data_IF_719940799093
#
_entry.id   IF_719940799093
#
_cell.length_a   1.000
_cell.length_b   1.000
_cell.length_c   1.000
_cell.angle_alpha   90.00
_cell.angle_beta   90.00
_cell.angle_gamma   90.00
#
_symmetry.space_group_name_H-M   'P 1'
#
loop_
_entity.id
_entity.type
_entity.pdbx_description
1 polymer ?
#
# COMPACT_ATOMS: atom_id res chain seq x y z
N UNK A 1 -16.36 -16.84 -6.40
CA UNK A 1 -15.26 -15.45 -4.96
C UNK A 1 -15.22 -14.12 -6.00
N UNK A 2 -15.45 -13.26 -5.12
CA UNK A 2 -15.35 -12.14 -5.69
C UNK A 2 -13.60 -11.34 -6.09
N UNK A 3 -13.89 -10.17 -6.80
CA UNK A 3 -12.29 -9.86 -6.67
C UNK A 3 -11.81 -9.52 -5.76
N UNK A 4 -10.62 -9.13 -4.80
CA UNK A 4 -10.44 -8.95 -3.82
C UNK A 4 -10.11 -7.49 -3.97
N UNK A 5 -9.80 -7.09 -5.51
CA UNK A 5 -9.55 -5.52 -5.30
C UNK A 5 -10.87 -4.87 -5.32
N UNK A 6 -11.82 -5.38 -5.58
CA UNK A 6 -13.31 -4.55 -5.42
C UNK A 6 -13.88 -4.55 -4.04
N UNK A 7 -13.69 -5.57 -3.60
CA UNK A 7 -14.04 -6.21 -1.91
C UNK A 7 -13.24 -4.91 -1.19
N UNK A 8 -12.03 -4.97 -1.23
CA UNK A 8 -11.17 -4.18 -0.77
C UNK A 8 -11.24 -2.12 -0.83
N UNK A 9 -12.08 -2.19 -2.06
CA UNK A 9 -12.74 -0.59 -1.79
C UNK A 9 -13.89 -0.30 -1.16
N UNK A 10 -14.86 -1.53 -0.72
CA UNK A 10 -15.83 -1.67 -0.24
C UNK A 10 -15.38 -1.81 1.51
N UNK A 11 -14.42 -2.19 1.61
CA UNK A 11 -14.25 -2.32 3.08
C UNK A 11 -13.99 -1.18 3.92
N UNK A 12 -14.62 -1.64 5.58
CA UNK A 12 -14.65 -0.11 6.62
C UNK A 12 -14.16 -0.82 7.54
N UNK A 13 -13.41 -0.04 7.89
CA UNK A 13 -12.39 0.10 9.28
C UNK A 13 -13.33 0.41 10.49
N UNK A 14 -12.74 -0.33 11.73
CA UNK A 14 -12.98 -0.31 12.76
C UNK A 14 -13.36 1.08 13.56
N UNK A 15 -13.89 1.84 13.90
CA UNK A 15 -13.70 2.88 14.81
C UNK A 15 -13.40 3.38 15.80
N UNK A 16 -13.66 2.10 16.97
CA UNK A 16 -12.84 1.91 18.28
C UNK A 16 -12.47 0.04 18.06
N UNK A 17 -11.92 -0.07 19.52
CA UNK A 17 -11.47 -1.50 19.45
C UNK A 17 -12.97 -2.21 19.59
N UNK A 18 -14.23 -2.22 19.98
CA UNK A 18 -15.11 -2.83 19.92
C UNK A 18 -16.13 -3.20 18.80
N UNK A 19 -16.45 -2.02 17.88
CA UNK A 19 -16.90 -1.67 16.98
C UNK A 19 -17.14 -2.67 15.55
N UNK A 20 -15.78 -3.01 15.93
CA UNK A 20 -15.74 -4.82 15.11
C UNK A 20 -16.75 -5.18 14.25
N UNK A 21 -17.80 -5.39 14.76
CA UNK A 21 -19.72 -5.60 14.89
C UNK A 21 -20.23 -4.98 13.59
N UNK A 22 -20.37 -3.66 13.66
CA UNK A 22 -20.96 -2.35 12.99
C UNK A 22 -20.37 -2.29 12.01
N UNK A 23 -18.22 -2.38 11.83
CA UNK A 23 -17.82 -2.50 10.70
C UNK A 23 -17.87 -3.50 9.58
N UNK A 24 -18.15 -5.06 10.80
CA UNK A 24 -19.13 -6.02 9.28
C UNK A 24 -19.78 -5.73 8.84
N UNK A 25 -20.95 -5.37 9.39
CA UNK A 25 -22.33 -5.05 8.83
C UNK A 25 -22.25 -3.63 7.89
N UNK A 26 -21.56 -2.80 7.86
CA UNK A 26 -21.47 -1.49 7.03
C UNK A 26 -20.39 -2.43 6.03
N UNK A 27 -19.94 -3.22 6.09
CA UNK A 27 -19.26 -4.18 4.87
C UNK A 27 -19.95 -5.01 4.06
N UNK A 28 -21.05 -5.36 4.67
CA UNK A 28 -21.92 -6.11 4.15
C UNK A 28 -22.80 -5.18 3.28
N UNK A 29 -23.33 -4.09 3.83
CA UNK A 29 -24.56 -2.87 3.56
C UNK A 29 -23.68 -2.44 2.40
N UNK A 30 -22.04 -2.17 2.20
CA UNK A 30 -21.83 -1.75 1.09
C UNK A 30 -21.44 -2.62 -0.44
N UNK A 31 -21.69 -4.13 0.46
CA UNK A 31 -22.10 -4.87 -0.41
C UNK A 31 -23.00 -5.16 -1.43
N UNK A 32 -24.09 -4.78 -0.71
CA UNK A 32 -25.74 -4.47 -1.30
C UNK A 32 -25.62 -3.57 -2.24
N UNK A 33 -25.02 -2.33 -2.57
CA UNK A 33 -24.75 -1.22 -2.65
C UNK A 33 -25.39 -0.12 -1.91
N UNK A 34 -25.67 -0.29 -0.67
CA UNK A 34 -26.76 -0.07 0.51
C UNK A 34 -25.40 1.39 1.06
N UNK A 35 -24.50 1.57 0.71
CA UNK A 35 -23.46 2.51 1.43
C UNK A 35 -23.69 3.56 2.17
N UNK A 36 -25.24 4.29 2.52
CA UNK A 36 -26.19 4.97 2.94
C UNK A 36 -26.09 4.68 4.39
N UNK A 37 -26.41 3.47 4.33
CA UNK A 37 -26.68 2.43 5.57
C UNK A 37 -25.46 2.45 6.88
N UNK A 38 -24.42 2.60 6.19
CA UNK A 38 -23.56 2.62 7.10
C UNK A 38 -23.38 3.87 7.76
N UNK A 39 -23.73 4.85 7.24
CA UNK A 39 -23.72 6.09 7.73
C UNK A 39 -24.57 6.31 9.16
N UNK A 40 -25.74 5.85 9.25
CA UNK A 40 -26.62 5.16 9.88
C UNK A 40 -26.26 4.37 11.49
N UNK A 41 -25.49 3.64 10.97
CA UNK A 41 -24.68 2.38 11.92
C UNK A 41 -23.70 3.61 12.68
N UNK A 42 -23.58 4.56 12.86
CA UNK A 42 -22.15 5.55 13.38
C UNK A 42 -23.29 5.59 14.82
N UNK A 43 -24.16 6.29 14.88
CA UNK A 43 -25.20 6.56 15.41
C UNK A 43 -25.34 5.62 16.79
N UNK A 44 -25.00 4.03 16.43
CA UNK A 44 -25.12 3.05 17.19
C UNK A 44 -24.16 3.30 18.20
N UNK A 45 -24.70 3.24 19.39
CA UNK A 45 -23.52 3.26 21.03
C UNK A 45 -23.43 1.75 20.84
N UNK A 46 -22.15 1.44 20.62
CA UNK A 46 -20.99 -0.11 21.11
C UNK A 46 -20.68 0.50 22.65
N UNK A 47 -21.12 -0.60 23.36
CA UNK A 47 -20.77 -0.86 24.92
C UNK A 47 -19.38 -1.54 25.11
N UNK A 48 -18.86 -1.28 25.71
CA UNK A 48 -17.53 -2.02 26.40
C UNK A 48 -16.85 -3.60 25.83
N UNK A 49 -17.93 -4.07 25.40
CA UNK A 49 -18.35 -5.43 25.33
C UNK A 49 -18.37 -6.01 24.30
N UNK A 50 -18.59 -4.75 23.20
CA UNK A 50 -18.99 -4.88 22.14
C UNK A 50 -20.45 -4.87 21.39
N UNK A 51 -20.29 -5.68 20.40
CA UNK A 51 -22.44 -5.85 20.18
C UNK A 51 -21.98 -7.62 20.11
N UNK A 52 -23.25 -8.27 20.41
CA UNK A 52 -23.51 -9.71 20.31
C UNK A 52 -24.48 -9.99 18.90
N UNK A 53 -24.14 -11.29 18.53
CA UNK A 53 -24.32 -11.78 17.25
C UNK A 53 -26.10 -11.20 17.06
N UNK A 54 -27.11 -11.41 18.04
CA UNK A 54 -28.48 -11.18 18.17
C UNK A 54 -28.31 -9.61 18.15
N UNK A 55 -27.91 -9.04 18.21
CA UNK A 55 -27.93 -7.35 18.21
C UNK A 55 -27.32 -6.89 17.04
N UNK A 56 -26.40 -7.93 16.13
CA UNK A 56 -26.08 -7.24 15.07
C UNK A 56 -27.17 -7.62 13.82
N UNK A 57 -27.87 -9.07 14.41
CA UNK A 57 -29.11 -9.65 13.68
C UNK A 57 -30.21 -8.52 13.95
N UNK A 58 -30.85 -7.88 14.93
CA UNK A 58 -31.86 -6.87 15.01
C UNK A 58 -31.12 -5.65 13.95
N UNK A 59 -30.14 -5.69 14.73
CA UNK A 59 -29.34 -4.08 13.22
C UNK A 59 -29.59 -4.75 12.31
N UNK A 60 -29.31 -5.83 11.51
CA UNK A 60 -29.54 -5.89 10.30
C UNK A 60 -31.16 -5.99 9.68
N UNK A 61 -31.82 -6.56 10.49
CA UNK A 61 -33.43 -6.44 10.58
C UNK A 61 -34.30 -5.20 10.40
N UNK A 62 -34.01 -4.19 11.26
CA UNK A 62 -34.20 -3.16 11.19
C UNK A 62 -34.03 -2.27 9.84
N UNK A 63 -32.49 -2.72 9.39
CA UNK A 63 -32.06 -2.07 7.86
C UNK A 63 -32.55 -2.80 6.85
N UNK A 64 -33.59 -4.20 7.32
CA UNK A 64 -33.99 -4.39 5.72
C UNK A 64 -33.71 -5.90 5.32
N UNK A 65 -32.71 -6.07 5.86
CA UNK A 65 -31.84 -7.55 5.79
C UNK A 65 -32.26 -8.82 6.69
N UNK A 66 -32.61 -10.15 5.76
CA UNK A 66 -33.10 -10.93 6.72
C UNK A 66 -31.97 -11.65 7.12
N UNK A 67 -31.49 -11.57 8.45
CA UNK A 67 -30.35 -12.15 8.72
C UNK A 67 -30.60 -12.93 10.34
N UNK A 68 -29.47 -14.12 10.48
CA UNK A 68 -29.81 -14.95 11.22
C UNK A 68 -28.99 -15.57 11.91
N UNK A 69 -28.53 -15.64 13.34
CA UNK A 69 -27.47 -15.82 13.98
C UNK A 69 -27.55 -17.48 14.05
N UNK A 70 -26.57 -18.14 13.70
CA UNK A 70 -26.04 -19.78 13.62
C UNK A 70 -24.91 -19.69 13.79
N UNK A 71 -25.16 -21.57 14.02
CA UNK A 71 -23.74 -22.03 14.14
C UNK A 71 -23.73 -23.27 12.66
N UNK A 72 -22.31 -22.95 12.46
CA UNK A 72 -21.99 -23.82 10.58
C UNK A 72 -21.15 -24.23 10.87
N UNK A 73 -20.56 -25.55 9.79
CA UNK A 73 -19.80 -26.02 9.60
C UNK A 73 -18.67 -25.63 8.55
N UNK A 74 -17.81 -25.73 8.56
CA UNK A 74 -16.61 -25.11 7.22
C UNK A 74 -16.99 -26.16 6.33
N UNK A 75 -18.18 -27.50 6.10
CA UNK A 75 -18.34 -27.67 4.64
C UNK A 75 -19.74 -27.01 4.39
N UNK A 76 -20.49 -26.29 5.09
CA UNK A 76 -21.48 -25.52 4.71
C UNK A 76 -20.76 -24.09 4.34
N UNK A 77 -20.35 -23.63 4.97
CA UNK A 77 -19.55 -22.57 4.76
C UNK A 77 -18.53 -22.74 3.03
N UNK A 78 -17.89 -23.85 3.13
CA UNK A 78 -17.69 -23.60 1.74
C UNK A 78 -18.59 -23.42 0.35
N UNK A 79 -19.99 -23.97 0.35
CA UNK A 79 -20.53 -24.14 -0.73
C UNK A 79 -21.27 -22.70 -0.31
N UNK A 80 -21.44 -21.40 0.28
CA UNK A 80 -21.58 -20.70 0.38
C UNK A 80 -21.22 -19.89 -0.58
N UNK A 81 -22.18 -19.42 -1.60
CA UNK A 81 -21.78 -18.21 -2.23
C UNK A 81 -21.97 -16.90 -2.34
N UNK A 82 -22.32 -16.40 -0.88
CA UNK A 82 -22.82 -15.05 -0.27
C UNK A 82 -21.93 -14.66 1.01
N UNK A 83 -22.07 -13.57 1.18
CA UNK A 83 -21.04 -13.04 2.63
C UNK A 83 -21.58 -13.14 4.00
N UNK A 84 -21.17 -13.90 4.56
CA UNK A 84 -21.67 -13.95 6.36
C UNK A 84 -20.29 -13.51 7.32
N UNK A 85 -21.00 -12.95 8.30
CA UNK A 85 -20.18 -12.77 9.30
C UNK A 85 -19.79 -13.35 10.00
N UNK A 86 -18.33 -13.98 10.59
CA UNK A 86 -17.99 -14.94 11.29
C UNK A 86 -17.85 -14.30 12.48
N UNK A 87 -17.71 -15.17 13.73
CA UNK A 87 -17.40 -14.69 15.12
C UNK A 87 -15.95 -15.81 15.96
N UNK A 88 -14.94 -14.53 15.47
CA UNK A 88 -13.48 -15.37 15.37
C UNK A 88 -13.06 -14.79 16.66
N UNK A 89 -11.55 -15.68 16.64
CA UNK A 89 -10.81 -15.01 17.79
C UNK A 89 -9.57 -14.39 17.23
N UNK A 90 -8.76 -13.66 17.98
CA UNK A 90 -7.58 -12.56 17.30
C UNK A 90 -6.54 -13.67 17.98
N UNK A 91 -5.64 -13.32 17.76
CA UNK A 91 -3.95 -13.98 17.90
C UNK A 91 -3.78 -13.98 19.13
N UNK A 92 -4.34 -12.63 19.82
CA UNK A 92 -4.44 -12.48 21.56
C UNK A 92 -5.82 -13.27 22.22
N UNK A 93 -6.56 -14.25 21.45
CA UNK A 93 -7.15 -14.81 22.33
C UNK A 93 -8.82 -13.51 22.59
N UNK A 94 -8.81 -12.85 21.96
CA UNK A 94 -9.43 -11.83 22.33
C UNK A 94 -10.84 -12.16 20.82
N UNK A 95 -12.20 -11.92 21.38
CA UNK A 95 -12.62 -12.30 20.31
C UNK A 95 -13.12 -10.89 19.29
N UNK A 96 -13.52 -11.35 18.16
CA UNK A 96 -13.82 -10.34 17.24
C UNK A 96 -14.91 -10.95 15.89
N UNK A 97 -14.79 -10.25 15.38
CA UNK A 97 -15.50 -10.31 13.99
C UNK A 97 -15.61 -10.41 12.76
N UNK A 98 -15.20 -11.00 11.73
CA UNK A 98 -14.46 -10.75 10.23
C UNK A 98 -15.84 -11.33 9.03
N UNK A 99 -15.90 -10.65 7.98
CA UNK A 99 -16.83 -10.82 7.01
C UNK A 99 -15.74 -11.82 6.11
N UNK A 100 -16.92 -12.93 5.93
CA UNK A 100 -16.36 -14.13 4.61
C UNK A 100 -17.04 -14.31 3.69
N UNK A 101 -16.53 -13.83 2.80
CA UNK A 101 -16.74 -13.53 1.13
C UNK A 101 -17.26 -14.61 -0.04
N UNK A 102 -16.94 -15.99 0.92
CA UNK A 102 -16.94 -17.56 -0.04
C UNK A 102 -15.25 -17.53 0.02
N UNK A 103 -15.60 -19.12 -0.66
CA UNK A 103 -14.36 -20.29 -0.62
C UNK A 103 -14.51 -19.91 -2.08
N UNK A 104 -12.49 -20.52 -2.46
CA UNK A 104 -11.95 -20.75 -3.23
C UNK A 104 -11.23 -21.90 -3.54
N UNK A 105 -11.50 -23.26 -4.34
CA UNK A 105 -10.23 -24.03 -3.82
C UNK A 105 -9.28 -24.03 -5.02
N UNK A 106 -8.13 -23.85 -4.25
CA UNK A 106 -6.85 -23.20 -5.07
C UNK A 106 -5.74 -24.49 -4.47
N UNK A 107 -5.07 -25.51 -5.31
CA UNK A 107 -4.90 -26.40 -5.14
C UNK A 107 -5.50 -27.96 -5.04
N UNK A 108 -5.07 -28.48 -3.63
CA UNK A 108 -5.84 -29.14 -3.09
C UNK A 108 -6.68 -29.05 -1.66
N UNK A 109 -6.63 -27.25 -1.26
CA UNK A 109 -7.27 -26.54 -0.12
C UNK A 109 -8.24 -25.80 -0.71
N UNK A 110 -8.98 -25.47 0.42
CA UNK A 110 -9.56 -23.76 0.49
C UNK A 110 -8.77 -22.74 0.93
N UNK A 111 -9.20 -21.93 -0.03
CA UNK A 111 -9.10 -20.64 0.67
C UNK A 111 -10.50 -19.29 0.39
N UNK A 112 -10.33 -18.88 1.45
CA UNK A 112 -11.83 -18.02 1.87
C UNK A 112 -10.80 -16.78 2.14
N UNK A 113 -11.97 -15.85 1.09
CA UNK A 113 -11.95 -14.45 0.87
C UNK A 113 -12.27 -13.65 2.47
N UNK A 114 -11.29 -13.14 3.29
CA UNK A 114 -11.69 -12.72 4.39
C UNK A 114 -11.53 -11.27 4.62
N UNK A 115 -12.20 -10.37 5.25
CA UNK A 115 -12.13 -9.22 5.66
C UNK A 115 -11.93 -8.64 7.35
N UNK A 116 -11.09 -8.48 7.77
CA UNK A 116 -10.95 -7.81 9.06
C UNK A 116 -10.54 -6.58 9.28
N UNK A 117 -11.95 -5.80 10.13
CA UNK A 117 -12.17 -4.52 10.48
C UNK A 117 -11.05 -4.00 11.11
N UNK A 118 -10.06 -4.52 11.62
CA UNK A 118 -9.21 -4.06 12.05
C UNK A 118 -7.86 -4.41 11.38
N UNK A 119 -7.56 -5.07 10.54
CA UNK A 119 -6.19 -5.28 9.30
C UNK A 119 -6.70 -5.01 8.30
N UNK A 120 -7.25 -5.71 7.18
CA UNK A 120 -7.48 -5.71 5.64
C UNK A 120 -8.51 -6.32 5.52
N UNK A 121 -8.83 -6.89 3.82
CA UNK A 121 -9.26 -8.20 3.55
C UNK A 121 -8.21 -8.84 2.70
N UNK A 122 -8.16 -10.30 3.32
CA UNK A 122 -7.04 -11.21 2.67
C UNK A 122 -7.83 -12.29 2.77
N UNK A 123 -6.54 -13.14 2.14
CA UNK A 123 -6.98 -14.65 1.90
C UNK A 123 -6.66 -15.70 2.73
N UNK A 124 -7.51 -16.25 3.47
CA UNK A 124 -6.81 -17.68 4.87
C UNK A 124 -7.27 -18.84 4.59
N UNK A 125 -6.51 -19.98 4.88
CA UNK A 125 -6.51 -21.27 4.05
C UNK A 125 -7.25 -22.00 5.24
N UNK A 126 -7.98 -23.24 4.96
CA UNK A 126 -9.25 -23.56 5.90
C UNK A 126 -8.77 -23.90 7.13
N UNK A 127 -7.11 -24.38 7.33
CA UNK A 127 -6.81 -25.11 8.49
C UNK A 127 -6.42 -24.04 9.67
N UNK A 128 -6.14 -22.56 8.88
CA UNK A 128 -5.96 -21.61 9.38
C UNK A 128 -7.18 -20.55 9.91
N UNK A 129 -8.55 -20.78 9.13
CA UNK A 129 -9.52 -20.42 9.60
C UNK A 129 -10.50 -21.15 10.65
N UNK A 130 -9.92 -22.59 10.69
CA UNK A 130 -10.58 -23.70 11.89
C UNK A 130 -9.72 -23.06 12.57
N UNK A 131 -8.66 -22.70 13.05
CA UNK A 131 -7.86 -22.35 14.17
C UNK A 131 -8.38 -21.00 14.96
N UNK A 132 -9.35 -19.74 14.28
CA UNK A 132 -9.61 -18.43 14.13
C UNK A 132 -10.98 -18.80 15.12
N UNK A 133 -11.63 -19.53 13.95
CA UNK A 133 -13.33 -20.07 13.89
C UNK A 133 -13.31 -20.99 15.29
N UNK A 134 -13.08 -20.81 16.10
CA UNK A 134 -13.62 -21.66 17.51
C UNK A 134 -14.87 -21.85 17.77
N UNK A 135 -15.75 -20.76 17.64
CA UNK A 135 -16.83 -20.82 18.15
C UNK A 135 -18.04 -21.60 16.91
N UNK A 136 -17.72 -21.61 15.54
CA UNK A 136 -18.53 -21.77 14.46
C UNK A 136 -19.96 -20.95 14.54
N UNK A 137 -19.68 -20.09 15.39
CA UNK A 137 -20.95 -19.43 15.13
C UNK A 137 -20.88 -17.93 13.95
N UNK A 138 -21.55 -17.80 13.20
CA UNK A 138 -21.81 -16.90 12.72
C UNK A 138 -23.37 -16.32 11.94
N UNK A 139 -23.08 -15.18 11.95
CA UNK A 139 -24.43 -13.99 11.23
C UNK A 139 -24.38 -14.07 9.90
N UNK A 140 -25.47 -15.24 9.20
CA UNK A 140 -25.89 -15.73 7.97
C UNK A 140 -26.89 -14.79 7.14
N UNK A 141 -26.87 -14.50 5.93
CA UNK A 141 -28.11 -13.77 4.98
C UNK A 141 -28.49 -14.14 4.13
N UNK A 142 -30.23 -14.31 4.23
CA UNK A 142 -30.79 -15.33 3.27
C UNK A 142 -30.70 -14.58 2.11
N UNK A 143 -30.69 -13.58 1.69
CA UNK A 143 -30.86 -12.50 0.16
C UNK A 143 -29.64 -11.96 0.68
N UNK A 144 -28.73 -11.94 -0.24
CA UNK A 144 -27.83 -11.18 -0.53
C UNK A 144 -27.42 -10.36 -2.15
N UNK A 145 -27.68 -9.39 -2.65
CA UNK A 145 -26.72 -9.43 -4.26
C UNK A 145 -25.79 -8.78 -4.26
N UNK A 146 -25.28 -8.75 -4.62
CA UNK A 146 -23.56 -7.88 -5.11
C UNK A 146 -23.89 -6.55 -6.02
N UNK A 147 -23.74 -5.78 -5.64
CA UNK A 147 -23.82 -4.74 -6.13
C UNK A 147 -22.54 -3.66 -5.41
N UNK A 148 -21.88 -3.67 -6.01
CA UNK A 148 -20.46 -3.00 -6.06
C UNK A 148 -20.08 -1.70 -6.95
N UNK A 149 -21.24 -1.21 -7.62
CA UNK A 149 -21.20 -0.45 -8.42
C UNK A 149 -20.67 1.06 -7.96
N UNK A 150 -21.27 1.62 -7.05
CA UNK A 150 -20.62 2.84 -6.41
C UNK A 150 -18.93 2.84 -6.39
N UNK A 151 -18.43 1.50 -5.84
CA UNK A 151 -17.29 1.23 -5.52
C UNK A 151 -16.49 1.14 -6.59
N UNK A 152 -16.94 0.78 -8.28
CA UNK A 152 -15.67 0.79 -9.44
C UNK A 152 -15.30 1.96 -9.82
N UNK A 153 -15.39 3.31 -9.41
CA UNK A 153 -14.60 3.95 -9.35
C UNK A 153 -12.76 3.65 -8.60
N UNK A 154 -11.76 4.48 -9.36
CA UNK A 154 -10.37 3.96 -8.94
C UNK A 154 -10.11 4.59 -7.43
N UNK A 155 -9.46 4.23 -6.14
CA UNK A 155 -9.38 4.28 -5.19
C UNK A 155 -8.43 5.53 -5.16
N UNK A 156 -7.68 5.63 -6.62
CA UNK A 156 -6.76 6.57 -6.79
C UNK A 156 -7.15 8.07 -7.22
N UNK A 157 -8.37 8.35 -7.57
CA UNK A 157 -9.23 9.30 -7.66
C UNK A 157 -9.23 10.29 -6.34
N UNK A 158 -9.67 9.65 -5.49
CA UNK A 158 -9.01 10.60 -4.08
C UNK A 158 -8.27 11.19 -3.79
N UNK A 159 -6.73 10.58 -3.79
CA UNK A 159 -5.22 10.73 -3.76
C UNK A 159 -5.09 12.36 -4.97
N UNK A 160 -5.88 11.95 -6.38
CA UNK A 160 -5.64 13.23 -7.27
C UNK A 160 -6.79 14.26 -7.01
N UNK A 161 -7.47 14.36 -6.18
CA UNK A 161 -8.72 15.10 -5.66
C UNK A 161 -7.93 15.87 -4.61
N UNK A 162 -7.07 15.70 -3.91
CA UNK A 162 -6.43 16.68 -3.06
C UNK A 162 -6.09 17.75 -2.71
N UNK A 163 -6.05 18.14 -4.27
CA UNK A 163 -5.46 19.61 -4.99
C UNK A 163 -4.77 20.33 -4.10
N UNK A 164 -3.78 19.38 -2.92
CA UNK A 164 -3.11 20.16 -1.96
C UNK A 164 -1.54 20.42 -3.03
N UNK A 165 -1.12 19.83 -4.17
CA UNK A 165 -0.35 20.06 -5.12
C UNK A 165 -0.17 21.32 -6.11
N UNK A 166 0.54 21.89 -5.83
CA UNK A 166 1.06 23.30 -6.38
C UNK A 166 0.96 23.06 -7.65
N UNK A 167 0.56 23.25 -9.02
CA UNK A 167 0.53 23.10 -10.43
C UNK A 167 1.87 22.55 -10.98
N UNK A 168 2.81 23.44 -11.00
CA UNK A 168 3.74 24.00 -11.06
C UNK A 168 4.84 22.66 -10.55
N UNK A 169 4.58 22.04 -9.62
CA UNK A 169 5.45 20.48 -9.07
C UNK A 169 4.89 19.06 -10.37
N UNK A 170 3.85 19.19 -10.94
CA UNK A 170 4.02 18.32 -11.36
C UNK A 170 4.71 18.49 -13.34
N UNK A 171 5.31 19.58 -13.53
CA UNK A 171 6.59 19.66 -14.53
C UNK A 171 7.88 19.95 -13.75
N UNK A 172 8.10 20.73 -13.26
CA UNK A 172 9.43 21.24 -12.67
C UNK A 172 9.90 19.73 -11.83
N UNK A 173 9.71 18.64 -11.30
CA UNK A 173 10.61 17.57 -10.71
C UNK A 173 10.69 16.94 -11.97
N UNK A 174 9.81 16.33 -12.51
CA UNK A 174 10.18 15.47 -13.76
C UNK A 174 11.11 16.18 -15.01
N UNK A 175 11.25 17.06 -14.93
CA UNK A 175 12.07 18.09 -15.62
C UNK A 175 13.64 17.94 -14.94
N UNK A 176 13.59 18.64 -14.00
CA UNK A 176 14.69 18.76 -12.89
C UNK A 176 15.25 16.68 -12.41
N UNK A 177 14.61 16.04 -12.43
CA UNK A 177 15.10 14.06 -12.61
C UNK A 177 15.63 14.14 -14.09
N UNK A 178 14.64 14.39 -15.23
CA UNK A 178 15.05 14.79 -17.06
C UNK A 178 17.30 15.14 -16.89
N UNK A 179 16.94 16.54 -16.25
CA UNK A 179 18.03 16.87 -16.24
C UNK A 179 19.13 16.87 -15.73
N UNK A 180 19.06 16.02 -14.18
CA UNK A 180 20.24 15.10 -13.81
C UNK A 180 20.57 13.99 -14.77
N UNK A 181 19.50 13.40 -15.76
CA UNK A 181 20.09 12.25 -16.20
C UNK A 181 21.03 12.57 -17.45
N UNK A 182 20.21 13.79 -18.09
CA UNK A 182 21.42 13.97 -19.07
C UNK A 182 22.49 14.55 -19.02
N UNK A 183 22.95 15.70 -17.74
CA UNK A 183 24.04 15.94 -17.29
C UNK A 183 24.85 14.71 -17.35
N UNK A 184 24.27 13.21 -16.83
CA UNK A 184 24.78 12.15 -16.08
C UNK A 184 25.09 10.75 -17.32
N UNK A 185 24.35 11.19 -18.84
CA UNK A 185 24.64 10.69 -19.56
C UNK A 185 25.84 11.42 -20.90
N UNK A 186 25.42 12.76 -20.49
CA UNK A 186 26.61 13.75 -21.12
C UNK A 186 27.96 13.24 -20.42
N UNK A 187 28.41 13.61 -18.93
CA UNK A 187 29.65 12.88 -18.57
C UNK A 187 30.21 11.61 -18.81
N UNK A 188 29.08 10.50 -18.67
CA UNK A 188 29.20 9.43 -19.69
C UNK A 188 29.99 9.71 -21.30
N UNK A 189 29.25 10.22 -21.60
CA UNK A 189 29.74 10.42 -23.16
C UNK A 189 30.82 11.05 -23.44
N UNK A 190 31.16 12.14 -22.67
CA UNK A 190 32.64 12.86 -22.17
C UNK A 190 33.37 11.90 -22.06
N UNK A 191 33.21 11.39 -21.40
CA UNK A 191 33.98 10.40 -20.86
C UNK A 191 35.05 9.25 -21.83
N UNK A 192 34.06 8.59 -22.73
CA UNK A 192 33.79 7.94 -23.59
C UNK A 192 34.72 8.04 -24.70
N UNK A 193 34.24 9.39 -25.12
CA UNK A 193 35.33 10.14 -26.09
C UNK A 193 36.48 10.48 -25.90
N UNK A 194 36.44 10.90 -24.72
CA UNK A 194 38.20 10.77 -24.07
C UNK A 194 39.45 10.21 -24.41
N UNK A 195 37.94 8.72 -23.89
CA UNK A 195 38.95 7.44 -24.16
C UNK A 195 39.97 6.96 -25.63
N UNK A 196 38.78 7.51 -26.27
CA UNK A 196 38.64 6.96 -27.93
C UNK A 196 39.63 7.46 -28.57
N UNK A 197 39.78 9.02 -28.39
CA UNK A 197 40.46 10.00 -29.37
C UNK A 197 41.97 10.58 -29.02
N UNK A 198 43.18 9.95 -29.29
CA UNK A 198 44.43 10.91 -29.11
C UNK A 198 44.32 12.46 -28.51
N UNK A 199 43.42 13.24 -29.66
CA UNK A 199 43.88 14.49 -29.47
C UNK A 199 43.25 15.23 -28.02
N UNK A 200 42.62 14.24 -27.14
CA UNK A 200 42.60 14.59 -25.76
C UNK A 200 43.98 14.16 -24.79
N UNK A 201 44.88 13.72 -25.23
CA UNK A 201 46.18 13.75 -24.13
C UNK A 201 46.95 14.76 -24.36
N UNK A 202 46.57 16.09 -25.53
CA UNK A 202 47.29 17.75 -25.27
C UNK A 202 47.05 17.80 -24.08
N UNK A 203 47.95 18.58 -23.56
CA UNK A 203 47.33 19.64 -22.04
C UNK A 203 46.62 20.51 -21.73
N UNK A 204 46.64 20.99 -22.75
CA UNK A 204 45.34 22.22 -22.67
C UNK A 204 43.91 21.75 -23.06
N UNK A 205 43.80 20.82 -23.65
CA UNK A 205 42.83 19.83 -24.20
C UNK A 205 42.09 19.09 -22.39
N UNK A 206 43.28 18.14 -22.03
CA UNK A 206 42.89 17.95 -20.70
C UNK A 206 42.78 19.03 -19.43
N UNK A 207 43.04 20.24 -19.69
CA UNK A 207 42.45 20.89 -18.63
C UNK A 207 40.96 21.70 -18.93
N UNK A 208 40.91 21.99 -20.03
CA UNK A 208 39.51 21.75 -20.45
C UNK A 208 38.41 21.15 -20.18
N UNK A 209 38.66 20.10 -20.41
CA UNK A 209 37.76 18.50 -20.36
C UNK A 209 37.88 18.48 -18.79
N UNK A 210 38.87 18.61 -18.01
CA UNK A 210 38.65 18.62 -16.58
C UNK A 210 37.32 19.69 -16.42
N UNK A 211 37.72 20.71 -16.40
CA UNK A 211 36.84 21.92 -16.47
C UNK A 211 34.92 21.59 -16.41
N UNK A 212 35.11 21.03 -18.24
CA UNK A 212 33.98 20.70 -18.82
C UNK A 212 33.49 19.70 -17.63
N UNK A 213 33.89 18.77 -17.18
CA UNK A 213 33.45 17.65 -16.55
C UNK A 213 33.01 18.25 -15.08
N UNK A 214 34.09 19.01 -14.35
CA UNK A 214 33.08 19.38 -13.02
C UNK A 214 32.48 20.50 -13.20
N UNK A 215 32.45 21.08 -14.42
CA UNK A 215 30.82 21.93 -14.86
C UNK A 215 29.62 20.74 -14.73
N UNK A 216 29.60 20.08 -15.56
CA UNK A 216 28.71 19.35 -15.38
C UNK A 216 28.33 18.50 -13.89
N UNK A 217 29.33 17.87 -13.63
CA UNK A 217 29.28 17.53 -12.62
C UNK A 217 28.59 19.02 -11.37
N UNK A 218 28.98 19.92 -11.12
CA UNK A 218 27.93 20.65 -10.63
C UNK A 218 26.70 21.77 -11.44
N UNK A 219 26.70 21.04 -11.94
CA UNK A 219 25.52 21.26 -12.94
C UNK A 219 24.42 20.08 -12.24
N UNK A 220 24.88 18.60 -12.52
CA UNK A 220 23.88 17.28 -12.43
C UNK A 220 23.86 17.66 -11.15
N UNK A 221 24.52 17.83 -9.70
CA UNK A 221 24.31 18.05 -8.07
C UNK A 221 23.58 19.19 -7.64
N UNK A 222 23.46 20.46 -8.28
CA UNK A 222 22.55 21.44 -8.21
C UNK A 222 21.01 20.62 -8.68
N UNK A 223 20.86 20.12 -9.70
CA UNK A 223 19.69 19.77 -10.09
C UNK A 223 19.09 18.94 -9.15
N UNK A 224 19.76 17.94 -8.93
CA UNK A 224 19.58 16.85 -7.59
C UNK A 224 19.42 17.54 -6.33
N UNK A 225 20.02 18.61 -6.08
CA UNK A 225 19.50 19.21 -4.89
C UNK A 225 18.46 20.20 -4.71
N UNK A 226 18.24 20.90 -5.81
CA UNK A 226 17.09 21.75 -6.41
C UNK A 226 15.86 20.70 -5.93
N UNK A 227 15.85 19.23 -6.44
CA UNK A 227 14.96 18.50 -7.08
C UNK A 227 14.30 17.98 -5.55
N UNK A 228 15.24 17.17 -4.36
CA UNK A 228 15.41 17.23 -3.20
C UNK A 228 14.53 18.10 -2.10
N UNK A 229 15.46 19.39 -2.60
CA UNK A 229 14.95 20.63 -1.88
C UNK A 229 12.71 21.21 -1.85
N UNK A 230 12.90 20.56 -3.66
CA UNK A 230 11.19 20.73 -3.79
C UNK A 230 10.88 19.83 -3.21
N UNK A 231 11.09 18.27 -3.22
CA UNK A 231 10.31 17.24 -2.71
C UNK A 231 10.27 17.18 -0.97
N UNK A 232 11.33 18.03 -0.15
CA UNK A 232 10.92 18.73 1.11
C UNK A 232 10.10 18.77 1.63
N UNK A 233 10.18 20.11 0.63
CA UNK A 233 9.07 21.42 0.88
C UNK A 233 7.37 21.08 0.65
N UNK A 234 7.42 20.27 -0.39
CA UNK A 234 6.19 19.53 -0.80
C UNK A 234 5.62 18.33 0.13
N UNK A 235 6.60 17.92 0.92
CA UNK A 235 6.14 16.78 1.81
C UNK A 235 5.64 17.40 3.37
N UNK A 236 6.33 18.42 3.71
CA UNK A 236 5.81 19.31 4.61
C UNK A 236 4.53 20.10 4.35
N UNK A 237 4.07 20.52 3.32
CA UNK A 237 3.33 21.56 2.67
C UNK A 237 1.84 20.32 3.04
N UNK A 238 2.40 18.94 2.32
CA UNK A 238 0.81 18.41 2.16
C UNK A 238 0.65 17.50 3.63
N UNK A 239 1.61 17.66 4.64
CA UNK A 239 1.12 16.92 5.87
C UNK A 239 0.15 18.67 6.87
N UNK A 240 1.01 19.30 6.33
CA UNK A 240 0.46 20.67 7.40
C UNK A 240 -0.86 21.01 6.90
N UNK A 241 -1.34 20.90 5.57
CA UNK A 241 -2.82 20.84 5.11
C UNK A 241 -3.85 19.52 5.15
N UNK A 242 -3.63 19.07 4.97
CA UNK A 242 -4.13 17.49 6.05
C UNK A 242 -4.55 17.58 7.26
N UNK A 243 -3.37 17.86 7.64
CA UNK A 243 -3.51 17.99 9.58
C UNK A 243 -4.31 19.03 10.00
N UNK A 244 -3.80 20.50 9.78
CA UNK A 244 -4.63 21.79 9.76
C UNK A 244 -6.12 21.59 9.17
N UNK A 245 -6.42 20.84 7.93
CA UNK A 245 -8.25 20.63 7.60
C UNK A 245 -8.44 19.30 8.85
N UNK A 246 -8.04 17.97 9.37
CA UNK A 246 -8.86 17.92 10.45
C UNK A 246 -8.46 18.07 11.74
N UNK A 247 -7.56 18.94 11.95
CA UNK A 247 -7.93 19.27 13.30
C UNK A 247 -9.30 20.68 13.18
N UNK A 248 -9.19 21.07 12.04
CA UNK A 248 -10.40 22.66 12.28
C UNK A 248 -11.59 21.67 11.83
N UNK A 249 -11.70 20.69 11.25
CA UNK A 249 -13.05 19.80 11.79
C UNK A 249 -13.06 18.66 13.32
N UNK A 250 -11.95 18.52 13.43
CA UNK A 250 -12.17 17.81 15.02
C UNK A 250 -12.75 19.17 15.65
N UNK A 251 -12.34 20.55 15.78
CA UNK A 251 -12.42 21.54 16.96
C UNK A 251 -13.68 22.47 16.41
N UNK A 252 -14.31 22.07 15.08
CA UNK A 252 -15.41 22.74 14.91
C UNK A 252 -16.51 22.05 14.84
N UNK A 253 -16.80 21.01 15.40
CA UNK A 253 -17.95 19.93 16.05
C UNK A 253 -18.05 20.79 17.21
N UNK A 254 -19.95 21.04 17.15
CA UNK A 254 -20.16 21.57 17.98
C UNK A 254 -20.86 20.58 19.26
N UNK A 255 -20.88 21.14 20.81
CA UNK A 255 -21.09 20.12 21.24
C UNK A 255 -22.73 19.43 21.42
N UNK A 256 -22.81 18.65 21.33
CA UNK A 256 -24.03 17.30 21.30
C UNK A 256 -23.94 16.49 19.64
N UNK A 257 -23.36 17.17 18.35
CA UNK A 257 -23.26 16.43 17.55
C UNK A 257 -22.20 15.86 17.20
N UNK A 258 -21.01 15.40 18.53
CA UNK A 258 -19.92 14.53 18.28
C UNK A 258 -19.97 13.73 17.61
N UNK A 259 -19.89 13.17 17.04
CA UNK A 259 -19.07 11.38 16.98
C UNK A 259 -17.90 11.35 17.47
N UNK A 260 -18.13 10.39 18.61
CA UNK A 260 -17.09 10.01 19.69
C UNK A 260 -15.84 8.98 19.03
N UNK A 261 -15.21 10.14 18.59
CA UNK A 261 -13.60 10.29 18.70
C UNK A 261 -13.19 9.71 19.36
N UNK A 262 -12.76 8.29 19.40
CA UNK A 262 -11.89 7.50 20.39
C UNK A 262 -10.18 7.35 19.92
N UNK A 263 -9.80 7.36 21.35
CA UNK A 263 -8.38 7.67 21.21
C UNK A 263 -7.83 6.47 19.94
N UNK A 264 -8.29 5.57 19.65
CA UNK A 264 -8.26 4.37 18.34
C UNK A 264 -8.62 5.32 17.48
N UNK A 265 -9.77 5.65 17.09
CA UNK A 265 -10.19 6.39 15.47
C UNK A 265 -8.94 7.55 15.43
N UNK A 266 -8.67 8.35 16.47
CA UNK A 266 -7.88 9.45 16.41
C UNK A 266 -6.45 9.07 15.86
N UNK A 267 -5.94 8.09 16.17
CA UNK A 267 -4.78 7.69 15.80
C UNK A 267 -4.50 7.16 14.72
N UNK A 268 -5.94 6.46 14.25
CA UNK A 268 -5.58 5.70 12.88
C UNK A 268 -5.92 7.16 11.92
N UNK A 269 -6.05 7.86 12.10
CA UNK A 269 -6.94 9.31 11.22
C UNK A 269 -5.63 9.67 11.01
N UNK A 270 -4.50 10.00 12.01
CA UNK A 270 -3.51 10.67 11.87
C UNK A 270 -2.14 10.04 11.34
N UNK A 271 -2.53 8.62 11.82
CA UNK A 271 -1.77 7.42 10.63
C UNK A 271 -1.73 7.41 9.06
N UNK A 272 -2.98 7.47 9.08
CA UNK A 272 -3.66 7.79 7.80
C UNK A 272 -3.28 8.81 6.63
N UNK A 273 -3.20 9.77 7.73
CA UNK A 273 -2.87 11.40 6.98
C UNK A 273 -1.16 11.19 6.55
N UNK A 274 0.06 10.58 7.26
CA UNK A 274 0.81 10.25 6.75
C UNK A 274 1.14 9.46 5.83
N UNK A 275 0.28 8.34 5.83
CA UNK A 275 0.21 7.20 4.67
C UNK A 275 -0.18 8.39 3.49
N UNK A 276 -1.27 9.12 3.32
CA UNK A 276 -1.52 9.95 2.17
C UNK A 276 -0.26 10.78 1.76
N UNK A 277 0.06 11.35 2.64
CA UNK A 277 1.08 12.29 2.24
C UNK A 277 2.23 11.55 1.82
N UNK A 278 2.52 9.98 2.41
CA UNK A 278 3.64 9.25 1.80
C UNK A 278 3.42 8.90 -0.02
N UNK A 279 2.24 8.16 0.22
CA UNK A 279 1.70 8.39 -1.47
C UNK A 279 1.46 9.22 -2.44
N UNK A 280 1.25 10.82 -1.57
CA UNK A 280 1.31 11.53 -2.54
C UNK A 280 2.51 12.32 -2.94
N UNK A 281 3.43 11.86 -2.34
CA UNK A 281 5.03 12.34 -2.32
C UNK A 281 5.41 11.27 -3.56
N UNK A 282 5.27 10.13 -3.44
CA UNK A 282 5.63 8.86 -4.00
C UNK A 282 5.23 9.14 -5.48
N UNK A 283 3.66 9.49 -5.34
CA UNK A 283 3.67 9.43 -7.27
C UNK A 283 4.24 10.69 -7.80
N UNK A 284 4.44 12.02 -7.18
CA UNK A 284 5.92 12.97 -7.90
C UNK A 284 6.90 12.52 -8.04
N UNK A 285 7.47 11.96 -6.89
CA UNK A 285 9.05 11.55 -6.80
C UNK A 285 9.46 10.34 -7.54
N UNK A 286 8.44 9.22 -7.95
CA UNK A 286 9.17 8.45 -8.36
C UNK A 286 8.11 8.30 -9.17
N UNK A 287 6.73 7.84 -9.14
CA UNK A 287 6.07 7.52 -10.53
C UNK A 287 6.14 8.54 -11.35
N UNK A 288 6.00 9.65 -11.66
CA UNK A 288 6.03 10.51 -12.22
C UNK A 288 7.58 11.22 -12.95
N UNK A 289 8.36 11.24 -12.22
CA UNK A 289 9.97 11.37 -12.25
C UNK A 289 10.47 10.36 -12.70
N UNK A 290 10.68 8.97 -11.93
CA UNK A 290 10.89 7.61 -12.53
C UNK A 290 10.31 6.94 -13.48
N UNK A 291 8.99 7.30 -13.76
CA UNK A 291 8.51 7.09 -15.34
C UNK A 291 8.47 7.67 -16.50
N UNK A 292 9.04 9.18 -16.36
CA UNK A 292 9.16 10.19 -17.08
C UNK A 292 10.57 10.11 -17.84
N UNK A 293 11.68 9.45 -16.64
CA UNK A 293 12.73 8.92 -17.71
C UNK A 293 12.84 7.47 -17.73
N UNK A 294 12.22 6.52 -17.62
CA UNK A 294 11.46 5.39 -17.80
C UNK A 294 11.57 5.19 -19.49
N UNK A 295 10.13 6.36 -19.66
CA UNK A 295 9.87 6.77 -21.60
C UNK A 295 10.74 7.30 -21.88
N UNK A 296 11.89 8.22 -21.65
CA UNK A 296 12.83 8.55 -21.92
C UNK A 296 13.83 7.64 -22.43
N UNK A 297 14.35 6.86 -21.47
CA UNK A 297 15.29 5.78 -21.79
C UNK A 297 14.66 4.91 -22.77
N UNK A 298 13.18 4.66 -22.55
CA UNK A 298 12.68 3.70 -23.44
C UNK A 298 12.40 3.91 -24.99
N UNK A 299 12.39 5.19 -25.30
CA UNK A 299 11.99 5.66 -26.46
C UNK A 299 13.52 6.14 -27.57
N UNK A 300 14.60 6.34 -26.05
CA UNK A 300 16.29 6.79 -26.39
C UNK A 300 16.50 4.91 -27.33
N UNK A 301 16.42 3.96 -26.70
CA UNK A 301 16.75 2.36 -27.35
C UNK A 301 15.74 2.44 -28.42
N UNK A 302 14.28 2.76 -28.27
CA UNK A 302 13.55 2.49 -29.02
C UNK A 302 13.97 3.01 -30.72
N UNK A 303 14.30 4.41 -31.00
CA UNK A 303 14.98 4.95 -32.01
C UNK A 303 16.45 4.33 -32.16
N UNK A 304 16.77 3.73 -31.44
CA UNK A 304 18.89 3.27 -31.98
C UNK A 304 18.24 1.94 -32.43
N UNK A 305 17.41 1.05 -31.66
CA UNK A 305 17.51 -0.53 -31.85
C UNK A 305 15.86 -0.94 -31.74
N UNK A 306 14.60 -0.93 -32.55
CA UNK A 306 13.41 -1.31 -32.09
C UNK A 306 12.99 -2.94 -31.13
N UNK A 307 14.07 -4.01 -31.97
CA UNK A 307 13.76 -5.47 -31.06
C UNK A 307 14.34 -5.18 -29.48
N UNK A 308 15.51 -3.82 -29.29
CA UNK A 308 15.94 -4.05 -28.26
C UNK A 308 14.58 -3.21 -26.74
N UNK A 309 14.41 -2.86 -28.06
CA UNK A 309 13.27 -1.82 -27.08
C UNK A 309 12.03 -2.77 -26.71
N UNK A 310 11.31 -3.45 -27.85
CA UNK A 310 10.53 -4.82 -27.83
C UNK A 310 10.80 -5.55 -26.08
N UNK A 311 12.03 -6.14 -26.34
CA UNK A 311 12.96 -6.75 -25.39
C UNK A 311 12.33 -6.70 -23.72
N UNK A 312 12.89 -4.96 -23.91
CA UNK A 312 12.38 -4.16 -22.02
C UNK A 312 11.17 -3.80 -21.98
N UNK A 313 10.33 -3.90 -23.37
CA UNK A 313 8.99 -3.74 -22.80
C UNK A 313 8.30 -4.65 -22.22
N UNK A 314 8.41 -6.32 -23.20
CA UNK A 314 8.20 -7.20 -22.70
C UNK A 314 8.90 -7.22 -21.12
N UNK A 315 9.61 -7.06 -20.73
CA UNK A 315 10.13 -7.15 -19.00
C UNK A 315 9.23 -6.70 -18.25
N UNK A 316 8.89 -5.58 -18.69
CA UNK A 316 8.24 -4.31 -18.21
C UNK A 316 7.28 -4.79 -18.09
N UNK A 317 6.37 -5.58 -18.79
CA UNK A 317 4.93 -5.82 -18.78
C UNK A 317 4.68 -6.80 -17.71
N UNK A 318 5.78 -8.27 -17.53
CA UNK A 318 6.05 -9.40 -16.95
C UNK A 318 5.90 -8.54 -15.51
N UNK A 319 7.22 -7.96 -15.33
CA UNK A 319 7.15 -7.47 -13.78
C UNK A 319 6.12 -6.44 -13.13
N UNK A 320 5.31 -5.94 -14.06
CA UNK A 320 4.09 -5.07 -13.53
C UNK A 320 3.05 -5.70 -13.30
N UNK A 321 2.92 -7.07 -13.98
CA UNK A 321 1.91 -7.94 -13.88
C UNK A 321 1.76 -8.33 -12.72
N UNK A 322 2.98 -9.35 -12.41
CA UNK A 322 3.55 -9.89 -11.06
C UNK A 322 3.39 -8.87 -9.52
N UNK A 323 4.22 -7.85 -10.14
CA UNK A 323 3.86 -6.57 -8.49
C UNK A 323 2.49 -6.32 -8.68
N UNK A 324 1.61 -6.34 -9.66
CA UNK A 324 -0.08 -5.88 -9.54
C UNK A 324 -1.08 -6.46 -9.21
N UNK A 325 -0.28 -7.98 -9.08
CA UNK A 325 -0.93 -9.49 -8.30
C UNK A 325 -0.55 -9.80 -6.59
N UNK A 326 0.17 -9.17 -6.76
CA UNK A 326 1.06 -9.34 -5.37
C UNK A 326 0.83 -8.03 -4.67
N UNK A 327 0.24 -6.99 -4.91
CA UNK A 327 0.09 -5.70 -4.10
C UNK A 327 -0.96 -6.25 -3.12
N UNK A 328 -2.10 -6.91 -3.12
CA UNK A 328 -3.36 -7.14 -1.96
C UNK A 328 -2.84 -7.58 -1.10
N UNK A 329 -2.23 -8.66 -1.02
CA UNK A 329 -1.05 -9.59 0.23
C UNK A 329 -0.38 -8.54 0.86
N UNK A 330 0.67 -7.73 -0.28
CA UNK A 330 1.77 -7.24 0.64
C UNK A 330 1.18 -6.10 1.57
N UNK A 331 0.10 -5.56 1.33
CA UNK A 331 -0.91 -4.47 1.62
C UNK A 331 -1.58 -5.10 2.70
N UNK A 332 -1.95 -6.14 3.16
CA UNK A 332 -2.44 -6.74 3.91
C UNK A 332 -1.39 -7.35 5.11
N UNK A 333 -0.07 -8.26 4.68
CA UNK A 333 0.60 -8.18 5.42
C UNK A 333 1.31 -7.19 6.61
N UNK A 334 1.31 -5.81 5.61
CA UNK A 334 1.70 -4.01 6.36
C UNK A 334 0.50 -3.93 7.44
N UNK A 335 -0.67 -4.31 6.98
CA UNK A 335 -1.52 -4.01 8.12
C UNK A 335 -2.03 -4.92 9.28
N UNK A 336 -1.32 -6.03 8.91
CA UNK A 336 -1.56 -6.65 9.78
C UNK A 336 -0.36 -6.86 11.07
N UNK A 337 0.69 -6.10 10.41
CA UNK A 337 2.07 -6.48 11.63
C UNK A 337 1.35 -4.76 12.29
N UNK A 338 1.30 -3.79 11.76
CA UNK A 338 0.79 -2.73 12.26
C UNK A 338 -0.23 -2.69 13.47
N UNK A 339 -1.29 -3.81 12.68
CA UNK A 339 -2.60 -4.53 13.76
C UNK A 339 -1.76 -4.77 15.02
N UNK A 340 -1.06 -6.11 15.03
CA UNK A 340 -0.57 -6.81 16.00
C UNK A 340 0.49 -5.67 16.91
N UNK A 341 1.28 -4.86 16.52
CA UNK A 341 2.34 -3.81 16.90
C UNK A 341 1.40 -2.75 17.99
N UNK A 342 -0.12 -2.44 17.05
CA UNK A 342 -0.76 -1.41 18.07
C UNK A 342 -1.21 -2.60 19.37
N UNK A 343 -1.99 -3.58 19.16
CA UNK A 343 -2.71 -4.57 19.65
C UNK A 343 -1.80 -4.99 21.08
N UNK A 344 -0.47 -5.08 20.64
CA UNK A 344 0.43 -5.09 21.92
C UNK A 344 0.53 -3.77 22.74
N UNK A 345 0.44 -2.59 22.24
CA UNK A 345 0.81 -1.39 23.08
C UNK A 345 -0.44 -1.17 24.12
N UNK A 346 -1.62 -1.38 23.21
CA UNK A 346 -3.17 -1.30 24.01
C UNK A 346 -2.95 -2.34 25.37
N UNK A 347 -2.64 -3.30 25.05
CA UNK A 347 -2.49 -4.85 26.39
C UNK A 347 -1.98 -4.19 27.52
N UNK A 348 -0.38 -3.30 26.75
CA UNK A 348 0.50 -2.79 27.80
C UNK A 348 -0.08 -1.64 28.41
N UNK A 349 -0.77 -0.52 27.88
CA UNK A 349 -1.31 0.61 28.47
C UNK A 349 -2.35 -0.20 28.98
N UNK A 350 -3.06 -0.94 29.16
CA UNK A 350 -4.27 -1.49 30.18
C UNK A 350 -3.61 -2.18 31.08
N UNK A 351 -2.49 -2.74 31.11
CA UNK A 351 -1.68 -3.53 32.37
C UNK A 351 -0.79 -2.27 33.07
N UNK A 352 -0.76 -1.25 32.33
CA UNK A 352 0.32 -0.37 33.40
C UNK A 352 -0.88 0.42 33.79
N UNK A 353 -2.22 0.83 33.69
CA UNK A 353 -3.39 1.26 33.83
C UNK A 353 -3.82 0.64 35.36
N UNK A 354 -3.91 -0.60 35.19
CA UNK A 354 -4.13 -1.70 36.37
C UNK A 354 -3.42 -1.55 37.49
N UNK A 355 -2.31 -1.56 36.77
CA UNK A 355 -0.76 -1.82 37.77
C UNK A 355 -1.09 -0.40 38.55
N UNK A 356 -1.63 0.93 37.84
CA UNK A 356 -1.60 1.76 38.86
C UNK A 356 -2.46 2.14 39.48
N UNK A 357 -4.17 1.04 39.23
CA UNK A 357 -5.17 1.45 40.38
C UNK A 357 -5.31 0.63 41.41
N UNK A 358 -4.40 -0.81 41.37
CA UNK A 358 -4.77 -1.99 41.71
C UNK A 358 -3.60 -2.48 42.52
N UNK A 359 -2.43 -1.53 42.10
CA UNK A 359 -1.09 -2.34 42.74
C UNK A 359 -0.29 -3.89 42.20
N UNK A 360 0.78 -4.49 42.83
CA UNK A 360 0.63 -5.67 41.80
C UNK A 360 0.33 -6.70 42.16
N UNK A 361 -1.22 -7.10 41.42
CA UNK A 361 -1.90 -8.36 42.11
C UNK A 361 -1.39 -9.63 41.60
N UNK A 362 -0.33 -9.73 40.28
CA UNK A 362 -0.03 -10.14 39.56
C UNK A 362 1.61 -10.28 39.74
N UNK A 363 2.28 -11.86 39.47
CA UNK A 363 3.49 -11.56 40.01
C UNK A 363 4.45 -11.24 39.01
N UNK A 364 4.68 -9.90 38.89
CA UNK A 364 5.67 -8.96 37.82
C UNK A 364 6.41 -9.91 36.43
N UNK A 365 7.17 -10.62 37.28
CA UNK A 365 7.52 -11.68 36.01
C UNK A 365 6.65 -12.08 35.11
N UNK A 366 5.84 -12.80 35.33
CA UNK A 366 4.79 -13.31 34.23
C UNK A 366 4.50 -12.79 33.31
N UNK A 367 3.87 -10.99 33.98
CA UNK A 367 3.58 -10.01 32.57
C UNK A 367 4.52 -9.36 32.18
N UNK A 368 5.63 -9.47 32.73
CA UNK A 368 6.85 -8.87 31.81
C UNK A 368 7.28 -10.09 30.88
N UNK A 369 7.65 -11.54 31.53
CA UNK A 369 7.76 -12.70 30.26
C UNK A 369 6.92 -12.18 29.06
N UNK A 370 5.78 -12.25 29.64
CA UNK A 370 4.27 -12.12 28.70
C UNK A 370 4.60 -10.78 27.90
N UNK A 371 4.86 -9.96 28.21
CA UNK A 371 5.11 -8.63 26.93
C UNK A 371 6.63 -8.71 26.01
N UNK A 372 7.09 -9.40 26.69
CA UNK A 372 9.03 -9.92 26.12
C UNK A 372 8.32 -10.81 25.01
N UNK A 373 7.89 -11.88 25.24
CA UNK A 373 7.64 -12.81 24.55
C UNK A 373 6.69 -12.05 23.40
N UNK A 374 5.90 -11.43 23.29
CA UNK A 374 4.90 -10.81 22.38
C UNK A 374 5.61 -9.85 21.50
N UNK A 375 6.60 -8.89 22.27
CA UNK A 375 7.48 -8.14 21.69
C UNK A 375 8.16 -8.87 20.64
N UNK A 376 8.73 -10.53 20.51
CA UNK A 376 10.19 -11.27 20.37
C UNK A 376 8.94 -11.36 19.15
N UNK A 377 7.99 -11.99 19.49
CA UNK A 377 6.40 -12.43 17.98
C UNK A 377 6.63 -11.49 17.01
N UNK A 378 6.36 -10.12 17.65
CA UNK A 378 6.38 -8.70 16.47
C UNK A 378 7.10 -8.61 15.88
N UNK A 379 9.06 -8.90 16.39
CA UNK A 379 9.90 -8.42 15.67
C UNK A 379 9.99 -9.78 14.97
N UNK A 380 9.83 -11.29 15.30
CA UNK A 380 9.82 -12.10 14.40
C UNK A 380 9.02 -12.64 12.71
N UNK A 381 8.04 -11.32 13.52
CA UNK A 381 7.38 -11.26 12.00
C UNK A 381 7.78 -10.12 11.22
N UNK A 382 8.14 -9.22 11.78
CA UNK A 382 8.63 -7.99 11.09
C UNK A 382 9.76 -8.28 10.21
N UNK A 383 10.63 -9.45 10.91
CA UNK A 383 11.42 -10.29 10.23
C UNK A 383 11.72 -10.94 8.98
N UNK A 384 10.58 -11.77 9.09
CA UNK A 384 9.84 -12.11 7.96
C UNK A 384 9.03 -11.91 7.03
N UNK A 385 8.37 -10.72 7.41
CA UNK A 385 8.01 -9.83 6.28
C UNK A 385 9.06 -8.84 4.91
N UNK A 386 10.35 -8.49 6.38
CA UNK A 386 11.49 -7.75 5.82
C UNK A 386 12.09 -8.64 4.58
N UNK A 387 12.43 -10.15 4.93
CA UNK A 387 13.07 -11.26 4.19
C UNK A 387 12.36 -11.46 3.42
N UNK A 388 10.61 -11.68 3.20
CA UNK A 388 10.05 -11.90 2.19
C UNK A 388 10.13 -10.91 1.20
N UNK A 389 10.09 -9.64 1.44
CA UNK A 389 10.47 -8.47 0.55
C UNK A 389 11.98 -7.91 0.15
N UNK A 390 12.88 -8.54 0.91
CA UNK A 390 14.21 -8.54 0.39
C UNK A 390 14.16 -9.40 -0.91
N UNK A 391 13.52 -10.63 -0.25
CA UNK A 391 13.51 -11.55 -1.59
C UNK A 391 13.04 -11.72 -2.86
N UNK A 392 11.62 -10.96 -2.90
CA UNK A 392 11.44 -10.22 -3.44
C UNK A 392 12.13 -8.88 -4.68
N UNK A 393 12.63 -8.16 -4.10
CA UNK A 393 14.15 -7.23 -4.48
C UNK A 393 14.44 -7.64 -4.72
N UNK A 394 15.49 -8.96 -4.73
CA UNK A 394 16.65 -9.70 -5.06
C UNK A 394 15.57 -10.25 -6.47
N UNK A 395 14.86 -10.98 -6.85
CA UNK A 395 14.12 -11.91 -7.41
C UNK A 395 14.01 -10.51 -8.55
N UNK A 396 13.61 -9.60 -8.23
CA UNK A 396 13.23 -8.44 -9.49
C UNK A 396 14.70 -7.62 -10.17
N UNK A 397 15.97 -7.94 -9.35
CA UNK A 397 17.12 -7.10 -9.87
C UNK A 397 17.73 -8.33 -10.51
N UNK A 398 17.35 -9.94 -10.10
CA UNK A 398 17.87 -11.05 -10.80
C UNK A 398 17.45 -10.86 -12.57
N UNK A 399 16.31 -10.82 -12.51
CA UNK A 399 15.39 -10.80 -13.50
C UNK A 399 15.83 -9.61 -14.62
N UNK A 400 16.44 -8.56 -14.02
CA UNK A 400 16.31 -7.24 -14.71
C UNK A 400 17.83 -7.70 -15.26
N UNK A 401 18.56 -7.88 -14.28
CA UNK A 401 19.78 -8.85 -15.19
C UNK A 401 19.78 -9.40 -16.12
N UNK A 402 19.03 -10.86 -16.00
CA UNK A 402 18.27 -11.57 -17.13
C UNK A 402 18.31 -10.72 -18.24
N UNK A 403 17.50 -9.78 -18.18
CA UNK A 403 17.08 -9.25 -19.34
C UNK A 403 17.98 -8.29 -19.84
N UNK A 404 18.99 -7.70 -19.21
CA UNK A 404 19.97 -6.74 -19.74
C UNK A 404 21.01 -7.82 -20.49
N UNK A 405 21.58 -9.23 -19.94
CA UNK A 405 22.15 -10.09 -20.63
C UNK A 405 21.48 -10.51 -21.58
N UNK A 406 20.28 -10.96 -22.36
CA UNK A 406 19.84 -10.91 -23.28
C UNK A 406 20.19 -9.76 -24.59
N UNK A 407 19.89 -8.90 -24.07
CA UNK A 407 19.53 -7.55 -25.07
C UNK A 407 21.07 -7.37 -25.15
N UNK A 408 22.14 -7.60 -24.83
CA UNK A 408 23.60 -7.77 -24.38
C UNK A 408 23.95 -8.20 -25.16
N UNK A 409 23.76 -9.52 -25.21
CA UNK A 409 23.72 -10.97 -26.12
C UNK A 409 23.52 -10.63 -27.58
N UNK A 410 22.25 -10.63 -27.90
CA UNK A 410 21.77 -10.14 -29.15
C UNK A 410 22.12 -8.91 -29.88
N UNK A 411 22.68 -8.04 -28.78
CA UNK A 411 23.37 -7.07 -29.43
C UNK A 411 24.99 -6.95 -29.80
N UNK A 412 25.08 -7.76 -29.53
CA UNK A 412 26.84 -8.25 -29.71
C UNK A 412 26.93 -9.32 -30.63
N UNK A 413 25.91 -10.39 -30.65
CA UNK A 413 25.76 -10.86 -32.44
C UNK A 413 24.92 -10.21 -33.34
N UNK A 414 24.19 -8.63 -33.60
CA UNK A 414 24.63 -7.99 -34.54
C UNK A 414 25.79 -7.24 -34.93
N UNK A 415 26.41 -7.32 -33.59
CA UNK A 415 27.46 -6.44 -34.07
C UNK A 415 28.38 -6.85 -34.84
N UNK A 416 28.61 -8.25 -34.38
CA UNK A 416 29.51 -9.09 -35.19
C UNK A 416 29.47 -9.61 -36.30
N UNK A 417 27.89 -9.84 -37.18
CA UNK A 417 27.46 -9.38 -38.07
C UNK A 417 27.56 -8.17 -39.09
N UNK A 418 28.12 -7.35 -38.59
CA UNK A 418 28.71 -5.93 -38.70
C UNK A 418 27.14 -5.03 -39.17
N UNK A 419 26.17 -4.98 -38.40
CA UNK A 419 24.96 -4.34 -38.46
C UNK A 419 24.70 -3.12 -37.37
N UNK A 420 25.46 -3.27 -36.73
CA UNK A 420 25.87 -1.83 -35.28
C UNK A 420 27.22 -1.38 -35.07
N UNK A 421 27.02 -0.14 -35.09
CA UNK A 421 28.44 0.45 -34.22
C UNK A 421 28.89 0.06 -33.21
N UNK A 422 29.78 -0.25 -32.33
CA UNK A 422 30.29 -0.39 -30.74
C UNK A 422 29.68 1.09 -29.98
N UNK A 423 29.71 1.73 -30.87
CA UNK A 423 29.28 3.28 -29.58
C UNK A 423 27.19 2.76 -29.68
N UNK A 424 27.12 2.97 -30.78
CA UNK A 424 25.37 2.39 -30.34
C UNK A 424 24.81 1.43 -29.73
N UNK A 425 26.05 -0.12 -29.75
CA UNK A 425 25.64 -1.07 -28.74
C UNK A 425 26.12 -0.79 -27.80
N UNK A 426 27.06 0.04 -27.14
CA UNK A 426 27.24 0.18 -25.83
C UNK A 426 26.20 1.34 -25.03
N UNK A 427 25.94 2.34 -25.70
CA UNK A 427 24.57 2.98 -25.50
C UNK A 427 23.40 2.30 -25.20
N UNK A 428 22.73 1.09 -25.99
CA UNK A 428 21.47 0.39 -25.77
C UNK A 428 21.56 -0.20 -24.46
N UNK A 429 23.07 -1.15 -24.31
CA UNK A 429 23.14 -2.05 -22.90
C UNK A 429 22.95 -0.77 -22.10
N UNK A 430 23.72 0.05 -21.90
CA UNK A 430 23.89 1.11 -20.71
C UNK A 430 22.49 1.48 -20.66
N UNK A 431 21.59 1.80 -21.59
CA UNK A 431 20.18 2.41 -21.60
C UNK A 431 19.11 1.48 -21.00
N UNK A 432 19.23 0.07 -21.29
CA UNK A 432 18.64 -0.97 -21.03
C UNK A 432 18.74 -1.54 -19.91
N UNK A 433 20.16 -1.34 -18.77
CA UNK A 433 20.71 -1.25 -17.62
C UNK A 433 20.33 -0.36 -17.01
N UNK A 434 19.74 0.98 -17.16
CA UNK A 434 19.08 2.12 -16.94
C UNK A 434 17.86 1.51 -16.86
N UNK A 435 16.79 1.47 -17.29
CA UNK A 435 15.49 0.92 -17.51
C UNK A 435 15.78 -0.06 -16.27
N UNK A 436 16.31 -1.20 -16.28
CA UNK A 436 15.98 -2.50 -15.31
C UNK A 436 16.23 -2.02 -13.83
N UNK A 437 17.06 -0.85 -13.45
CA UNK A 437 17.11 -0.24 -12.24
C UNK A 437 16.22 0.38 -11.56
N UNK A 438 16.01 1.16 -12.47
CA UNK A 438 14.60 2.43 -12.10
C UNK A 438 13.40 1.58 -11.93
N UNK A 439 13.21 -0.14 -12.30
CA UNK A 439 11.80 -0.71 -12.22
C UNK A 439 11.57 -0.90 -10.19
N UNK A 440 12.64 -1.28 -10.18
CA UNK A 440 12.12 -1.70 -8.58
C UNK A 440 11.70 -0.46 -7.75
N UNK A 441 12.11 0.35 -7.84
CA UNK A 441 11.36 1.95 -7.75
C UNK A 441 10.26 2.44 -7.33
N UNK A 442 9.87 1.74 -8.92
CA UNK A 442 8.78 2.12 -9.17
C UNK A 442 7.61 1.35 -8.82
N UNK A 443 8.01 -0.41 -8.78
CA UNK A 443 7.03 -1.05 -8.41
C UNK A 443 6.99 -0.96 -6.50
N UNK A 444 8.04 -0.68 -6.15
CA UNK A 444 7.68 -0.12 -4.29
C UNK A 444 7.16 0.70 -3.73
N UNK A 445 7.08 2.00 -4.82
CA UNK A 445 6.31 3.47 -4.58
C UNK A 445 4.65 3.04 -5.10
N UNK A 446 4.21 2.10 -6.04
CA UNK A 446 2.85 1.48 -6.58
C UNK A 446 2.39 1.18 -5.11
N UNK A 447 3.50 -0.02 -4.24
CA UNK A 447 2.87 -0.47 -3.01
C UNK A 447 2.35 0.98 -2.55
N UNK A 448 3.23 2.13 -1.71
CA UNK A 448 3.17 2.71 -0.91
C UNK A 448 1.95 3.87 -1.44
N UNK A 449 2.08 3.68 -2.78
CA UNK A 449 0.52 4.93 -3.41
C UNK A 449 -0.42 3.85 -2.86
N UNK A 450 -0.50 2.43 -3.31
CA UNK A 450 -2.06 1.57 -2.92
C UNK A 450 -2.24 1.79 -1.50
N UNK A 451 -1.21 1.66 -0.73
CA UNK A 451 -1.41 1.54 0.70
C UNK A 451 -1.91 3.24 1.17
N UNK A 452 -1.56 4.02 0.56
CA UNK A 452 -2.18 5.48 1.13
C UNK A 452 -3.29 6.19 -0.03
N UNK A 453 -3.71 5.77 -0.82
CA UNK A 453 -4.82 5.76 -1.92
C UNK A 453 -5.96 4.57 -0.70
N UNK A 454 -5.74 3.52 0.08
CA UNK A 454 -6.50 2.89 0.36
C UNK A 454 -7.15 3.72 1.96
N UNK A 455 -5.64 4.29 2.57
CA UNK A 455 -6.21 4.97 3.79
C UNK A 455 -6.65 6.69 3.55
N UNK A 456 -6.84 7.05 2.23
CA UNK A 456 -7.38 8.15 1.51
C UNK A 456 -9.00 8.07 1.95
N UNK A 457 -9.63 6.79 1.22
CA UNK A 457 -11.10 6.23 1.30
C UNK A 457 -11.41 6.30 2.97
N UNK A 458 -10.97 5.61 3.77
CA UNK A 458 -11.00 5.04 5.03
C UNK A 458 -11.05 7.01 5.70
N UNK A 459 -10.17 7.59 5.39
CA UNK A 459 -9.81 9.12 6.22
C UNK A 459 -10.91 9.85 5.50
N UNK A 460 -12.00 9.55 4.13
CA UNK A 460 -12.93 10.43 3.79
C UNK A 460 -13.71 9.67 4.27
N UNK A 461 -14.33 8.56 4.63
CA UNK A 461 -15.37 8.01 4.77
C UNK A 461 -15.84 8.07 6.43
N UNK A 462 -14.50 8.71 7.34
CA UNK A 462 -14.05 9.33 8.60
C UNK A 462 -14.56 10.53 8.64
N UNK A 463 -14.10 11.36 7.49
CA UNK A 463 -14.81 12.82 7.41
C UNK A 463 -15.91 13.02 6.95
N UNK A 464 -16.81 12.49 6.11
CA UNK A 464 -17.81 12.00 5.80
C UNK A 464 -18.83 12.20 7.16
N UNK A 465 -18.66 11.06 7.82
CA UNK A 465 -19.68 10.86 9.07
C UNK A 465 -19.46 11.80 9.96
N UNK A 466 -18.36 12.84 10.00
CA UNK A 466 -18.91 13.74 11.18
C UNK A 466 -19.69 14.84 10.63
N UNK A 467 -19.47 15.15 9.17
CA UNK A 467 -19.93 16.02 8.59
C UNK A 467 -21.84 15.80 8.16
N UNK A 468 -21.71 14.57 8.13
CA UNK A 468 -23.58 14.37 7.87
C UNK A 468 -24.57 14.67 8.87
N UNK A 469 -23.80 15.05 10.00
CA UNK A 469 -24.54 15.48 11.44
C UNK A 469 -24.65 17.20 11.15
N UNK A 470 -24.82 17.73 10.13
CA UNK A 470 -25.52 18.89 9.66
C UNK A 470 -26.48 18.48 8.66
#
# INVERSE_FOLDING_TARGET
MYNIHLIKRSFIRQLSEESCGLACLGMIFNFSGQSQLYTHLHDIRVEEGGLSLLEMQSIASASGYSAQSVEMELDFLRKLDRPCILHTQTEHGLYHYQVCYGSKMSGNSYRYLMADPAKQVYYLTENELDLIWVSKAALYFDHLKMDLSAFRRSPWHWLFMLRAFPAGFWIIVPLLTLATASFGLAMSWVLQKGMNNSYFFKTNVIVAVVILLFLISVSKSLCAFLRQYLMIRLNMSVNQKLMSAYMRLLFQCRPGNHPRITPYSLRNNFRDIQKIQQAACEIISTVLSEGALLIFFLSAVAYLLPWAALINFIFLLVIGSVTYRGLAHNSYSFAHLNHLSAATENLLLKDIDQLHKNGLNSPLGLNLKFHQTNHDLNINQTRLLAVKSGIKGLTNEILGTINVILVFTIALWHMQVESIDYSTFMLVVILSYLCSTLLPKICNAVAVIAEGADAAVQFQTALTSTLSNK
#
